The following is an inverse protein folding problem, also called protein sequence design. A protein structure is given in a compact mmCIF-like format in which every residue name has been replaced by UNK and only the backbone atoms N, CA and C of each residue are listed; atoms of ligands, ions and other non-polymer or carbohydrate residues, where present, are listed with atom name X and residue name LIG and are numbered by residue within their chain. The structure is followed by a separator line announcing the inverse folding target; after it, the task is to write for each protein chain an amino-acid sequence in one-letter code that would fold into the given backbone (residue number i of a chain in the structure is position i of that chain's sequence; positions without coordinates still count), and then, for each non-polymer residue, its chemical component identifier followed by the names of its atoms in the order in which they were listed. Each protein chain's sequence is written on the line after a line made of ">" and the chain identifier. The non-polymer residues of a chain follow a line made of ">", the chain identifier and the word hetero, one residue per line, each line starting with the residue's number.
data_IF_426363060546
#
_entry.id   IF_426363060546
#
_cell.length_a   1.000
_cell.length_b   1.000
_cell.length_c   1.000
_cell.angle_alpha   90.00
_cell.angle_beta   90.00
_cell.angle_gamma   90.00
#
_symmetry.space_group_name_H-M   'P 1'
#
loop_
_entity.id
_entity.type
_entity.pdbx_description
1 polymer ?
#
# COMPACT_ATOMS: atom_id res chain seq x y z
N UNK A 1 8.28 -14.06 -1.70
CA UNK A 1 8.17 -12.21 -2.11
C UNK A 1 7.06 -11.93 -1.31
N UNK A 2 7.24 -10.95 -0.40
CA UNK A 2 5.81 -10.63 0.73
C UNK A 2 5.54 -9.21 -0.04
N UNK A 3 4.03 -8.49 -0.18
CA UNK A 3 3.77 -7.68 -0.87
C UNK A 3 2.71 -6.37 0.65
N UNK A 4 3.76 -5.83 0.96
CA UNK A 4 2.69 -4.39 1.64
C UNK A 4 1.66 -4.01 0.28
N UNK A 5 0.32 -3.85 0.75
CA UNK A 5 -0.92 -3.35 0.46
C UNK A 5 -1.20 -2.41 0.75
N UNK A 6 -1.30 -1.49 0.64
CA UNK A 6 -2.51 -0.17 1.49
C UNK A 6 -3.39 0.45 0.54
N UNK A 7 -4.25 0.75 1.21
CA UNK A 7 -5.75 1.46 0.68
C UNK A 7 -5.84 2.56 1.03
N UNK A 8 -5.85 4.28 0.41
CA UNK A 8 -6.14 5.05 0.69
C UNK A 8 -7.46 5.66 0.11
N UNK A 9 -8.51 5.94 0.81
CA UNK A 9 -9.42 6.68 0.81
C UNK A 9 -9.50 8.00 -0.12
N UNK A 10 -10.24 8.00 -1.60
CA UNK A 10 -9.92 9.61 -2.18
C UNK A 10 -11.56 10.29 -1.40
N UNK A 11 -10.91 11.10 -0.35
CA UNK A 11 -11.99 12.06 -0.02
C UNK A 11 -11.90 13.45 -1.05
N UNK A 12 -11.17 13.76 -1.77
CA UNK A 12 -10.92 15.02 -2.51
C UNK A 12 -10.93 14.63 -4.07
N UNK A 13 -12.25 14.92 -4.52
CA UNK A 13 -11.98 14.86 -6.13
C UNK A 13 -11.28 15.84 -7.35
N UNK A 14 -10.83 17.03 -6.41
CA UNK A 14 -10.07 17.65 -7.23
C UNK A 14 -8.94 17.58 -7.76
N UNK A 15 -8.47 16.59 -6.71
CA UNK A 15 -7.10 16.25 -7.32
C UNK A 15 -7.08 15.08 -8.42
N UNK A 16 -5.83 15.51 -9.46
CA UNK A 16 -5.21 14.50 -10.51
C UNK A 16 -5.59 12.92 -10.33
N UNK A 17 -6.09 12.17 -11.04
CA UNK A 17 -5.86 10.55 -10.03
C UNK A 17 -4.38 10.01 -10.31
N UNK A 18 -3.57 10.86 -11.16
CA UNK A 18 -1.99 10.67 -11.31
C UNK A 18 -1.12 10.61 -10.15
N UNK A 19 -1.68 12.25 -9.50
CA UNK A 19 -0.97 12.71 -8.16
C UNK A 19 -1.81 11.42 -7.40
N UNK A 20 -3.03 11.73 -7.23
CA UNK A 20 -3.18 10.38 -5.93
C UNK A 20 -2.16 9.21 -6.02
N UNK A 21 -2.41 8.34 -7.12
CA UNK A 21 -1.65 7.08 -7.10
C UNK A 21 -0.12 7.16 -6.57
N UNK A 22 0.31 8.38 -7.14
CA UNK A 22 1.85 8.53 -6.59
C UNK A 22 1.96 8.92 -5.53
N UNK A 23 1.32 9.56 -4.68
CA UNK A 23 1.15 9.70 -3.10
C UNK A 23 0.62 8.36 -2.96
N UNK A 24 0.01 7.98 -2.99
CA UNK A 24 -0.39 6.40 -2.23
C UNK A 24 0.73 5.26 -2.43
N UNK A 25 1.51 5.44 -3.64
CA UNK A 25 2.58 4.72 -3.43
C UNK A 25 4.14 5.22 -3.11
N UNK A 26 4.08 6.41 -2.77
CA UNK A 26 5.08 7.27 -2.18
C UNK A 26 4.76 6.69 -0.64
N UNK A 27 3.66 7.16 0.34
CA UNK A 27 3.19 6.51 1.30
C UNK A 27 3.36 5.14 1.59
N UNK A 28 3.12 4.30 0.67
CA UNK A 28 3.11 2.54 1.16
C UNK A 28 4.21 2.24 1.13
N UNK A 29 5.34 3.28 -0.01
CA UNK A 29 6.96 3.04 0.36
C UNK A 29 7.29 3.77 1.87
N UNK A 30 7.06 4.67 2.57
CA UNK A 30 7.39 5.13 3.52
C UNK A 30 7.02 4.68 4.54
N UNK A 31 5.83 3.64 4.32
CA UNK A 31 5.59 2.92 5.33
C UNK A 31 6.60 1.53 5.34
N UNK A 32 6.77 0.92 4.20
CA UNK A 32 7.90 -0.19 4.10
C UNK A 32 9.19 0.48 4.70
N UNK A 33 9.82 1.44 4.62
CA UNK A 33 10.77 2.15 5.38
C UNK A 33 10.68 2.17 7.02
N UNK A 34 9.34 2.48 6.95
CA UNK A 34 9.12 2.59 9.00
C UNK A 34 9.22 1.54 9.38
N UNK A 35 8.94 0.08 8.83
CA UNK A 35 9.09 -1.01 9.24
C UNK A 35 10.19 -1.86 9.23
N UNK A 36 11.37 -0.97 8.63
CA UNK A 36 12.85 -1.95 8.11
C UNK A 36 12.51 -2.64 7.03
N UNK A 37 11.55 -2.82 6.02
CA UNK A 37 11.29 -3.29 4.86
C UNK A 37 11.64 -3.21 3.67
N UNK A 38 12.78 -3.95 2.90
CA UNK A 38 13.75 -3.41 1.89
C UNK A 38 12.49 -3.92 0.82
N UNK A 39 12.60 -2.71 -0.24
CA UNK A 39 11.27 -2.74 -1.20
C UNK A 39 12.54 -3.54 -2.24
N UNK A 40 12.01 -4.64 -3.17
CA UNK A 40 12.78 -5.50 -3.84
C UNK A 40 12.05 -5.18 -5.42
N UNK A 41 11.01 -3.78 -6.30
CA UNK A 41 10.67 -3.74 -7.31
C UNK A 41 10.16 -2.89 -7.12
N UNK A 42 9.56 -2.32 -8.53
CA UNK A 42 8.29 -1.21 -8.70
C UNK A 42 6.99 -1.29 -8.33
N UNK A 43 6.26 -0.89 -7.55
CA UNK A 43 5.18 -0.75 -7.00
C UNK A 43 3.92 -0.32 -8.00
N UNK A 44 3.18 -1.09 -7.83
CA UNK A 44 1.56 -0.96 -8.44
C UNK A 44 0.64 -0.02 -7.49
N UNK A 45 -0.21 0.64 -8.71
CA UNK A 45 -1.90 1.31 -8.13
C UNK A 45 -2.57 0.85 -9.03
N UNK A 46 -3.28 0.56 -8.01
CA UNK A 46 -4.93 0.62 -9.21
C UNK A 46 -5.73 1.27 -8.40
N UNK A 47 -6.84 1.78 -9.38
CA UNK A 47 -7.94 2.78 -8.76
C UNK A 47 -9.42 1.62 -8.64
N UNK A 48 -9.52 1.75 -7.58
CA UNK A 48 -11.13 1.14 -7.17
C UNK A 48 -12.28 1.64 -7.34
N UNK A 49 -12.92 1.97 -8.16
CA UNK A 49 -14.08 3.26 -8.59
C UNK A 49 -15.47 3.43 -7.51
N UNK A 50 -15.48 1.83 -7.25
CA UNK A 50 -16.73 1.56 -6.49
C UNK A 50 -16.43 1.77 -4.81
N UNK A 51 -15.26 2.40 -4.40
CA UNK A 51 -15.08 2.32 -3.28
C UNK A 51 -14.16 3.71 -3.33
N UNK A 52 -14.02 4.33 -4.63
CA UNK A 52 -13.39 5.53 -4.12
C UNK A 52 -12.14 5.77 -3.61
N UNK A 53 -11.55 4.39 -3.84
CA UNK A 53 -10.27 4.56 -3.05
C UNK A 53 -8.90 3.90 -3.88
N UNK A 54 -7.95 4.36 -3.72
CA UNK A 54 -6.65 3.92 -4.76
C UNK A 54 -5.74 2.69 -3.61
N UNK A 55 -5.65 1.81 -4.60
CA UNK A 55 -5.31 0.49 -3.73
C UNK A 55 -3.88 0.72 -4.23
N UNK A 56 -2.93 0.62 -3.30
CA UNK A 56 -1.08 0.41 -3.71
C UNK A 56 -0.80 -0.85 -3.63
N UNK A 57 0.47 -1.70 -4.16
CA UNK A 57 1.32 -2.87 -3.91
C UNK A 57 2.50 -2.23 -4.45
N UNK A 58 3.23 -2.87 -3.06
CA UNK A 58 4.59 -2.97 -2.40
C UNK A 58 5.03 -4.02 -2.59
N UNK A 59 6.03 -4.75 -3.28
CA UNK A 59 7.13 -5.71 -3.30
C UNK A 59 7.73 -5.34 -2.40
N UNK A 60 8.08 -6.27 -1.33
CA UNK A 60 8.85 -5.85 -0.27
C UNK A 60 9.70 -7.67 0.52
N UNK A 61 11.16 -7.28 1.03
CA UNK A 61 11.44 -8.31 1.46
C UNK A 61 11.40 -7.65 3.02
N UNK A 62 10.45 -8.53 3.93
CA UNK A 62 10.80 -8.39 5.39
C UNK A 62 11.79 -8.96 5.83
N UNK A 63 12.58 -8.30 6.82
CA UNK A 63 14.24 -8.79 7.35
C UNK A 63 13.68 -8.92 9.36
N UNK A 64 12.46 -9.02 9.40
CA UNK A 64 11.70 -10.02 10.71
C UNK A 64 11.02 -10.88 10.54
N UNK A 65 11.17 -11.95 11.42
CA UNK A 65 10.18 -13.21 11.65
C UNK A 65 8.92 -12.54 11.87
N UNK A 66 8.26 -13.65 11.61
CA UNK A 66 6.75 -13.21 11.12
C UNK A 66 5.93 -12.84 12.21
N UNK A 67 6.39 -11.59 13.57
CA UNK A 67 5.41 -10.95 13.92
C UNK A 67 4.67 -10.15 14.06
N UNK A 68 3.32 -10.95 13.40
CA UNK A 68 2.21 -9.57 13.22
C UNK A 68 2.00 -8.69 12.46
N UNK A 69 2.80 -9.32 10.81
CA UNK A 69 2.06 -8.97 9.79
C UNK A 69 0.93 -9.82 9.59
N UNK A 70 0.12 -8.80 9.31
CA UNK A 70 -1.26 -9.71 8.80
C UNK A 70 -1.10 -9.96 7.33
N UNK A 71 -1.00 -11.58 7.13
CA UNK A 71 -1.10 -11.81 6.00
C UNK A 71 -2.90 -12.23 6.14
N UNK A 72 -3.06 -11.84 4.72
CA UNK A 72 -4.43 -11.93 4.39
C UNK A 72 -4.95 -13.53 4.88
N UNK A 73 -6.11 -13.13 5.94
CA UNK A 73 -7.10 -13.79 6.41
C UNK A 73 -7.55 -12.63 7.70
N UNK A 74 -8.86 -12.37 7.16
CA UNK A 74 -9.68 -11.02 7.92
C UNK A 74 -10.23 -11.77 9.36
N UNK A 75 -10.48 -10.33 10.13
CA UNK A 75 -11.68 -10.05 11.05
C UNK A 75 -11.69 -9.06 11.46
N UNK A 76 -12.72 -8.21 11.36
CA UNK A 76 -13.41 -7.02 11.56
C UNK A 76 -13.44 -6.95 13.58
N UNK A 77 -12.78 -5.24 13.79
CA UNK A 77 -13.19 -5.22 14.89
C UNK A 77 -13.33 -3.74 14.88
#
# INVERSE_FOLDING_TARGET
>A
MTRLVMVFPVIDGSRALADLRAEALARTQAEARRRGWQVTGAGATRWEPGTRSIRAVLPVHTTDRPTGAFLEGGVAA
#
